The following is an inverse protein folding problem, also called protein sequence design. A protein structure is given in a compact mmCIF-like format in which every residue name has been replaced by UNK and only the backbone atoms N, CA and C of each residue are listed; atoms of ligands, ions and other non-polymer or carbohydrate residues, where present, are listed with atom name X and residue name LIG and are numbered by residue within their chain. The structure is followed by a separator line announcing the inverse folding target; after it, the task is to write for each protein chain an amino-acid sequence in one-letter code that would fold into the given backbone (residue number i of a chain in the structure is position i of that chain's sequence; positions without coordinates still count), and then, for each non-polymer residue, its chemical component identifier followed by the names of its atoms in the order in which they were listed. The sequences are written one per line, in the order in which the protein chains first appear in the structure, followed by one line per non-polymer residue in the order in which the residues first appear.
data_IF_779933758803
#
_entry.id   IF_779933758803
#
_cell.length_a   1.000
_cell.length_b   1.000
_cell.length_c   1.000
_cell.angle_alpha   90.00
_cell.angle_beta   90.00
_cell.angle_gamma   90.00
#
_symmetry.space_group_name_H-M   'P 1'
#
loop_
_entity.id
_entity.type
_entity.pdbx_description
1 polymer ?
#
# COMPACT_ATOMS: atom_id res chain seq x y z
N UNK A 1 -78.86 3.39 20.47
CA UNK A 1 -78.03 3.46 20.76
C UNK A 1 -76.97 2.59 20.77
N UNK A 2 -77.29 0.75 20.58
CA UNK A 2 -76.29 -0.16 20.90
C UNK A 2 -76.30 -0.62 19.11
N UNK A 3 -77.08 -0.14 18.34
CA UNK A 3 -76.61 -0.50 16.78
C UNK A 3 -75.60 0.29 16.69
N UNK A 4 -76.13 1.98 16.45
CA UNK A 4 -74.70 2.80 16.54
C UNK A 4 -73.06 2.53 16.97
N UNK A 5 -73.40 2.23 18.42
CA UNK A 5 -72.01 1.62 18.83
C UNK A 5 -71.58 0.44 18.15
N UNK A 6 -71.85 -0.77 17.73
CA UNK A 6 -71.41 -2.06 16.91
C UNK A 6 -71.07 -1.10 15.55
N UNK A 7 -71.90 -0.29 14.32
CA UNK A 7 -71.31 0.36 13.55
C UNK A 7 -69.55 0.86 13.83
N UNK A 8 -69.57 2.01 14.68
CA UNK A 8 -68.49 2.30 14.62
C UNK A 8 -67.41 1.55 15.71
N UNK A 9 -68.07 0.40 16.40
CA UNK A 9 -66.66 -0.47 16.63
C UNK A 9 -66.38 -1.95 16.21
N UNK A 10 -66.85 -1.75 14.97
CA UNK A 10 -66.32 -2.15 13.56
C UNK A 10 -65.98 -1.57 12.54
N UNK A 11 -66.64 -0.83 12.35
CA UNK A 11 -65.63 0.85 12.03
C UNK A 11 -64.02 0.94 12.46
N UNK A 12 -63.87 0.77 13.46
CA UNK A 12 -62.46 1.10 14.28
C UNK A 12 -61.85 -0.57 14.06
N UNK A 13 -61.85 -1.58 14.50
CA UNK A 13 -61.90 -2.81 13.82
C UNK A 13 -61.38 -3.01 12.47
N UNK A 14 -61.92 -2.65 11.38
CA UNK A 14 -61.16 -2.19 9.67
C UNK A 14 -60.67 -1.04 9.75
N UNK A 15 -60.58 -0.08 10.12
CA UNK A 15 -59.60 0.82 10.32
C UNK A 15 -58.05 -0.22 11.09
N UNK A 16 -58.25 -0.46 11.95
CA UNK A 16 -57.02 -0.95 12.39
C UNK A 16 -56.68 -2.20 12.10
N UNK A 17 -57.15 -3.41 11.15
CA UNK A 17 -56.86 -4.18 10.28
C UNK A 17 -55.93 -3.92 9.11
N UNK A 18 -56.31 -2.48 8.45
CA UNK A 18 -55.63 -1.57 7.13
C UNK A 18 -54.37 -0.87 7.85
N UNK A 19 -54.23 -1.26 8.61
CA UNK A 19 -52.41 -0.63 9.09
C UNK A 19 -51.80 -1.73 9.13
N UNK A 20 -51.34 -2.35 7.81
CA UNK A 20 -50.56 -2.73 7.34
C UNK A 20 -49.33 -2.67 7.77
N UNK A 21 -48.58 -3.74 9.42
CA UNK A 21 -47.49 -3.42 8.99
C UNK A 21 -46.41 -3.30 7.71
N UNK A 22 -46.23 -2.25 7.54
CA UNK A 22 -44.76 -2.07 6.40
C UNK A 22 -44.01 -2.89 7.04
N UNK A 23 -43.49 -4.26 6.97
CA UNK A 23 -42.39 -4.51 7.31
C UNK A 23 -41.82 -4.22 6.46
N UNK A 24 -41.08 -3.62 7.17
CA UNK A 24 -39.44 -2.88 6.37
C UNK A 24 -38.97 -4.04 6.33
N UNK A 25 -39.31 -4.30 4.63
CA UNK A 25 -38.11 -5.04 3.80
C UNK A 25 -36.78 -4.24 4.11
N UNK A 26 -35.71 -5.18 5.38
CA UNK A 26 -34.43 -4.53 5.23
C UNK A 26 -33.83 -4.86 3.64
N UNK A 27 -34.21 -3.33 3.02
CA UNK A 27 -33.61 -3.20 1.96
C UNK A 27 -32.43 -3.71 1.67
N UNK A 28 -31.50 -4.70 0.84
CA UNK A 28 -30.39 -5.53 1.03
C UNK A 28 -29.47 -4.47 0.39
N UNK A 29 -28.31 -3.78 0.85
CA UNK A 29 -27.30 -3.06 -0.09
C UNK A 29 -26.58 -3.70 -1.23
N UNK A 30 -27.00 -3.56 -2.28
CA UNK A 30 -26.70 -3.87 -3.50
C UNK A 30 -25.25 -3.37 -3.63
N UNK A 31 -24.21 -4.10 -3.82
CA UNK A 31 -22.69 -3.47 -4.23
C UNK A 31 -22.13 -4.09 -5.50
N UNK A 32 -21.93 -3.35 -6.58
CA UNK A 32 -21.13 -3.69 -7.67
C UNK A 32 -19.78 -3.84 -7.55
N UNK A 33 -19.19 -5.10 -7.58
CA UNK A 33 -17.70 -5.58 -7.20
C UNK A 33 -17.15 -5.60 -9.45
N UNK A 34 -16.22 -5.12 -9.88
CA UNK A 34 -16.09 -4.63 -10.94
C UNK A 34 -14.52 -5.18 -10.76
N UNK A 35 -13.69 -6.37 -11.67
CA UNK A 35 -12.18 -7.14 -11.67
C UNK A 35 -12.69 -7.63 -12.65
N UNK A 36 -11.09 -7.67 -13.08
CA UNK A 36 -10.90 -9.08 -14.39
C UNK A 36 -10.86 -9.87 -14.03
N UNK A 37 -12.33 -10.67 -14.34
CA UNK A 37 -12.56 -11.81 -14.17
C UNK A 37 -12.09 -13.01 -15.56
N UNK A 38 -11.72 -12.18 -16.61
CA UNK A 38 -10.88 -12.62 -18.36
C UNK A 38 -9.90 -12.17 -18.19
N UNK A 39 -8.67 -12.75 -19.18
CA UNK A 39 -7.69 -12.76 -19.60
C UNK A 39 -6.43 -12.85 -18.60
N UNK A 40 -5.45 -12.45 -18.72
CA UNK A 40 -4.34 -12.74 -17.79
C UNK A 40 -4.60 -12.75 -16.61
N UNK A 41 -5.21 -11.66 -15.95
CA UNK A 41 -5.43 -11.27 -14.31
C UNK A 41 -6.49 -12.17 -14.00
N UNK A 42 -7.19 -13.16 -14.32
CA UNK A 42 -8.22 -13.89 -13.75
C UNK A 42 -8.37 -14.14 -12.56
N UNK A 43 -6.99 -14.87 -12.26
CA UNK A 43 -6.90 -15.57 -10.85
C UNK A 43 -6.77 -14.18 -9.99
N UNK A 44 -6.43 -13.03 -10.03
CA UNK A 44 -6.26 -11.88 -9.02
C UNK A 44 -7.87 -11.70 -8.65
N UNK A 45 -8.90 -11.45 -10.31
CA UNK A 45 -10.47 -11.17 -9.94
C UNK A 45 -10.62 -12.19 -9.00
N UNK A 46 -10.56 -13.42 -9.13
CA UNK A 46 -10.72 -14.63 -8.42
C UNK A 46 -10.73 -13.88 -6.91
N UNK A 47 -9.18 -14.09 -6.72
CA UNK A 47 -8.70 -13.94 -5.18
C UNK A 47 -9.62 -12.67 -4.41
N UNK A 48 -10.29 -11.55 -5.77
CA UNK A 48 -10.45 -10.12 -5.02
C UNK A 48 -12.23 -10.61 -4.34
N UNK A 49 -12.86 -11.64 -5.38
CA UNK A 49 -13.86 -12.23 -4.80
C UNK A 49 -14.26 -12.95 -3.78
N UNK A 50 -13.33 -13.93 -3.73
CA UNK A 50 -13.26 -14.63 -2.66
C UNK A 50 -12.90 -14.29 -1.19
N UNK A 51 -12.09 -12.41 -1.23
CA UNK A 51 -11.87 -11.94 -0.30
C UNK A 51 -12.54 -11.03 0.18
N UNK A 52 -13.40 -10.57 -0.51
CA UNK A 52 -14.86 -9.92 -0.52
C UNK A 52 -15.83 -10.74 0.45
N UNK A 53 -16.13 -12.08 -0.23
CA UNK A 53 -16.97 -13.21 0.62
C UNK A 53 -16.28 -13.17 1.21
N UNK A 54 -15.03 -13.46 2.18
CA UNK A 54 -14.63 -13.82 3.65
C UNK A 54 -14.98 -12.47 4.42
N UNK A 55 -14.96 -11.09 3.75
CA UNK A 55 -14.96 -10.07 4.69
C UNK A 55 -16.60 -9.72 5.20
N UNK A 56 -17.53 -10.53 4.14
CA UNK A 56 -18.95 -10.24 3.84
C UNK A 56 -19.06 -11.40 5.75
N UNK A 57 -18.46 -12.57 5.25
CA UNK A 57 -18.96 -13.54 6.19
C UNK A 57 -18.32 -12.94 7.56
N UNK A 58 -17.32 -12.37 7.68
CA UNK A 58 -16.29 -11.38 9.22
C UNK A 58 -17.39 -10.80 9.91
N UNK A 59 -18.15 -10.01 9.37
CA UNK A 59 -19.07 -8.93 9.93
C UNK A 59 -20.40 -9.73 9.79
N UNK A 60 -20.51 -10.86 9.51
CA UNK A 60 -21.66 -11.43 10.04
C UNK A 60 -23.11 -10.35 9.46
N UNK A 61 -23.01 -10.09 8.64
CA UNK A 61 -24.27 -9.17 7.95
C UNK A 61 -25.65 -9.99 6.58
N UNK A 62 -26.27 -9.99 6.47
CA UNK A 62 -27.25 -10.46 5.92
C UNK A 62 -27.60 -9.99 4.41
N UNK A 63 -27.64 -8.25 4.78
CA UNK A 63 -28.05 -7.17 4.42
C UNK A 63 -26.92 -6.98 3.20
N UNK A 64 -26.02 -7.07 2.87
CA UNK A 64 -25.22 -6.95 1.85
C UNK A 64 -25.38 -8.02 0.75
N UNK A 65 -25.29 -7.76 -0.68
CA UNK A 65 -25.21 -8.34 -1.97
C UNK A 65 -24.27 -7.95 -2.71
N UNK A 66 -23.10 -8.80 -2.94
CA UNK A 66 -22.27 -8.34 -4.07
C UNK A 66 -22.58 -9.11 -5.46
N UNK A 67 -22.27 -7.74 -6.60
CA UNK A 67 -22.48 -8.31 -7.61
C UNK A 67 -21.49 -8.43 -8.55
N UNK A 68 -20.68 -9.36 -8.47
CA UNK A 68 -19.41 -9.34 -9.57
C UNK A 68 -19.82 -9.33 -11.23
N UNK A 69 -18.68 -8.16 -11.75
CA UNK A 69 -18.90 -7.93 -13.27
C UNK A 69 -17.13 -7.83 -13.70
N UNK A 70 -16.96 -8.33 -14.85
CA UNK A 70 -15.36 -8.35 -15.49
C UNK A 70 -15.08 -7.44 -16.09
N UNK A 71 -13.68 -6.62 -16.06
CA UNK A 71 -13.28 -5.31 -16.28
C UNK A 71 -12.67 -5.25 -17.73
N UNK A 72 -12.64 -6.91 -18.02
CA UNK A 72 -11.16 -7.36 -18.87
C UNK A 72 -10.07 -6.55 -19.03
N UNK A 73 -9.84 -5.77 -18.08
CA UNK A 73 -8.87 -4.46 -17.93
C UNK A 73 -8.99 -3.32 -19.30
N UNK A 74 -10.16 -3.43 -19.74
CA UNK A 74 -10.50 -2.41 -21.21
C UNK A 74 -11.40 -1.59 -20.45
N UNK A 75 -10.93 0.13 -20.39
CA UNK A 75 -12.07 1.17 -19.71
C UNK A 75 -13.53 1.04 -20.73
N UNK A 76 -13.69 0.91 -21.89
CA UNK A 76 -14.85 0.66 -22.65
C UNK A 76 -15.52 -0.55 -22.14
N UNK A 77 -15.24 -2.01 -21.26
CA UNK A 77 -15.71 -3.03 -21.15
C UNK A 77 -16.49 -2.55 -19.41
N UNK A 78 -14.76 -2.05 -18.96
CA UNK A 78 -15.96 -1.04 -17.52
C UNK A 78 -16.61 -0.34 -17.25
N UNK A 79 -16.63 0.44 -18.20
CA UNK A 79 -17.98 1.56 -18.41
C UNK A 79 -19.14 0.43 -18.69
N UNK A 80 -18.87 -0.66 -19.76
CA UNK A 80 -20.08 -1.01 -19.92
C UNK A 80 -20.77 -1.81 -18.76
N UNK A 81 -20.22 -2.80 -17.95
CA UNK A 81 -19.96 -3.47 -17.19
C UNK A 81 -20.70 -2.71 -15.91
N UNK A 82 -19.98 -1.34 -15.45
CA UNK A 82 -21.05 -0.33 -14.42
C UNK A 82 -22.24 0.21 -14.29
N UNK A 83 -22.17 0.02 -16.10
CA UNK A 83 -23.82 1.09 -16.48
C UNK A 83 -24.78 -0.16 -16.16
N UNK A 84 -24.76 -1.30 -16.72
CA UNK A 84 -25.46 -2.29 -16.15
C UNK A 84 -25.57 -3.14 -14.95
N UNK A 85 -25.05 -2.56 -13.76
CA UNK A 85 -25.38 -2.94 -12.72
C UNK A 85 -25.72 -1.31 -12.43
N UNK A 86 -25.52 -0.28 -12.47
CA UNK A 86 -26.04 1.23 -12.04
C UNK A 86 -27.52 0.99 -12.48
N UNK A 87 -28.04 0.33 -13.61
CA UNK A 87 -29.36 0.33 -14.40
C UNK A 87 -30.31 -0.83 -13.52
N UNK A 88 -29.33 -1.64 -12.67
CA UNK A 88 -29.81 -2.34 -11.54
C UNK A 88 -29.91 -2.20 -9.97
N UNK A 89 -29.93 -0.98 -10.25
CA UNK A 89 -29.91 0.24 -8.51
C UNK A 89 -28.71 0.37 -8.26
N UNK A 90 -27.42 -0.11 -8.35
CA UNK A 90 -26.19 -0.30 -7.73
C UNK A 90 -25.70 0.84 -7.75
N UNK A 91 -25.37 1.90 -6.68
CA UNK A 91 -24.96 3.09 -6.56
C UNK A 91 -23.25 2.98 -6.23
N UNK A 92 -22.95 1.95 -5.44
CA UNK A 92 -21.72 2.07 -4.99
C UNK A 92 -21.01 0.51 -5.51
N UNK A 93 -19.80 0.97 -5.87
CA UNK A 93 -18.71 -0.08 -6.54
C UNK A 93 -17.39 -0.55 -5.48
N UNK A 94 -17.13 -1.74 -5.72
CA UNK A 94 -15.74 -1.83 -5.27
C UNK A 94 -14.87 -2.18 -6.33
N UNK A 95 -13.84 -1.55 -6.63
CA UNK A 95 -12.97 -1.30 -7.79
C UNK A 95 -13.11 -0.77 -9.08
N UNK A 96 -12.94 -0.75 -9.88
CA UNK A 96 -11.67 -1.37 -10.80
C UNK A 96 -10.66 -1.34 -9.48
N UNK A 97 -9.53 -2.14 -10.63
CA UNK A 97 -8.30 -2.40 -9.50
C UNK A 97 -7.24 -1.55 -10.71
N UNK A 98 -7.03 -1.96 -11.40
CA UNK A 98 -6.58 -0.53 -12.45
C UNK A 98 -6.85 0.12 -13.18
N UNK A 99 -6.04 1.25 -12.63
CA UNK A 99 -6.22 3.07 -13.40
C UNK A 99 -6.64 2.84 -14.58
N UNK A 100 -5.81 1.85 -15.77
CA UNK A 100 -6.56 1.74 -17.27
C UNK A 100 -7.86 2.27 -17.08
N UNK A 101 -8.43 1.03 -16.67
CA UNK A 101 -10.12 0.66 -16.53
C UNK A 101 -10.81 1.60 -15.33
N UNK A 102 -10.15 2.89 -15.26
CA UNK A 102 -11.07 4.31 -14.68
C UNK A 102 -11.25 5.03 -15.40
N UNK A 103 -10.64 5.44 -16.73
CA UNK A 103 -10.90 6.46 -18.01
C UNK A 103 -12.45 7.24 -18.01
N UNK A 104 -13.14 6.25 -18.30
CA UNK A 104 -14.48 6.43 -18.35
C UNK A 104 -15.48 6.66 -17.63
N UNK A 105 -15.33 6.34 -16.26
CA UNK A 105 -16.11 5.63 -15.03
C UNK A 105 -16.80 7.33 -14.66
N UNK A 106 -16.46 8.75 -15.03
CA UNK A 106 -16.89 9.84 -14.73
C UNK A 106 -18.27 10.40 -15.69
N UNK A 107 -18.80 9.18 -17.03
CA UNK A 107 -19.41 9.72 -17.47
C UNK A 107 -20.25 8.52 -16.68
N UNK A 108 -20.35 8.06 -15.74
CA UNK A 108 -21.33 7.56 -14.97
C UNK A 108 -21.85 8.52 -13.60
N UNK A 109 -23.05 9.17 -13.66
CA UNK A 109 -23.31 9.87 -12.67
C UNK A 109 -24.12 9.01 -11.69
N UNK A 110 -24.20 9.81 -10.04
CA UNK A 110 -24.86 9.41 -9.20
C UNK A 110 -24.42 7.72 -8.76
N UNK A 111 -23.30 7.76 -8.29
CA UNK A 111 -22.77 6.21 -8.44
C UNK A 111 -21.15 6.68 -7.58
N UNK A 112 -20.41 6.08 -7.11
CA UNK A 112 -19.34 5.49 -6.23
C UNK A 112 -18.62 5.14 -6.67
N UNK A 113 -17.34 4.80 -6.91
CA UNK A 113 -16.61 3.89 -7.12
C UNK A 113 -15.29 3.62 -6.06
N UNK A 114 -15.41 2.57 -5.57
CA UNK A 114 -14.01 2.22 -3.90
C UNK A 114 -13.30 1.39 -5.31
N UNK A 115 -12.04 2.32 -5.60
CA UNK A 115 -11.10 1.30 -6.64
C UNK A 115 -9.93 1.09 -5.85
N UNK A 116 -9.27 0.23 -6.09
CA UNK A 116 -8.70 -0.92 -5.49
C UNK A 116 -7.17 -0.27 -5.97
N UNK A 117 -7.05 0.97 -7.11
CA UNK A 117 -6.00 1.52 -7.83
C UNK A 117 -4.93 2.45 -6.55
N UNK A 118 -3.73 1.76 -6.94
CA UNK A 118 -2.94 2.77 -6.18
C UNK A 118 -2.30 4.12 -6.01
N UNK A 119 -3.03 4.70 -7.53
CA UNK A 119 -3.14 6.20 -8.01
C UNK A 119 -3.76 7.07 -7.43
N UNK A 120 -3.41 7.97 -6.57
CA UNK A 120 -4.24 9.34 -6.32
C UNK A 120 -4.29 10.54 -6.83
N UNK A 121 -3.57 10.79 -7.71
CA UNK A 121 -3.81 11.83 -8.69
C UNK A 121 -4.75 11.24 -10.29
N UNK A 122 -5.18 12.15 -10.93
CA UNK A 122 -6.10 11.89 -11.93
C UNK A 122 -6.85 11.18 -12.12
N UNK A 123 -7.71 11.02 -11.25
CA UNK A 123 -8.96 9.90 -10.88
C UNK A 123 -9.87 10.89 -11.16
N UNK A 124 -11.23 9.91 -11.73
CA UNK A 124 -12.71 11.01 -12.38
C UNK A 124 -13.02 10.96 -10.76
N UNK A 125 -14.06 12.15 -10.67
CA UNK A 125 -14.48 12.58 -9.65
C UNK A 125 -15.30 11.63 -8.64
N UNK A 126 -16.23 11.01 -9.40
CA UNK A 126 -16.56 9.76 -8.57
C UNK A 126 -15.78 8.58 -8.22
N UNK A 127 -14.23 8.40 -8.16
CA UNK A 127 -13.59 7.35 -7.81
C UNK A 127 -12.66 8.00 -6.72
N UNK A 128 -13.01 7.23 -5.41
CA UNK A 128 -12.46 7.13 -4.47
C UNK A 128 -11.04 5.87 -4.73
N UNK A 129 -9.52 6.33 -4.53
CA UNK A 129 -8.42 5.54 -4.32
C UNK A 129 -8.48 4.42 -2.67
N UNK A 130 -8.99 3.55 -2.63
CA UNK A 130 -9.08 2.71 -1.32
C UNK A 130 -8.08 1.62 -1.73
N UNK A 131 -6.95 1.45 -2.73
CA UNK A 131 -5.38 0.60 -3.18
C UNK A 131 -4.88 1.30 -2.20
N UNK A 132 -3.83 0.07 -1.66
CA UNK A 132 -2.28 0.66 -0.82
C UNK A 132 -2.10 1.47 -1.86
N UNK A 133 -1.31 2.95 -1.27
CA UNK A 133 -0.63 3.49 -2.25
C UNK A 133 0.95 4.56 -1.41
N UNK A 134 1.60 4.87 -1.90
CA UNK A 134 2.94 5.40 -1.11
C UNK A 134 2.56 6.17 0.35
N UNK A 135 1.86 7.20 0.15
CA UNK A 135 1.00 7.47 1.39
C UNK A 135 0.57 6.49 2.59
N UNK A 136 -0.16 5.64 2.11
CA UNK A 136 -0.70 5.07 3.38
C UNK A 136 0.18 4.05 4.14
N UNK A 137 1.40 3.93 2.86
CA UNK A 137 2.41 2.94 2.94
C UNK A 137 3.43 3.35 4.13
N UNK A 138 3.87 4.72 4.11
CA UNK A 138 4.42 6.11 4.56
C UNK A 138 3.80 6.12 5.85
N UNK A 139 2.70 6.17 6.18
CA UNK A 139 1.92 6.51 7.05
C UNK A 139 1.99 5.32 7.92
N UNK A 140 1.88 3.89 8.03
CA UNK A 140 2.59 2.90 8.75
C UNK A 140 3.92 2.87 9.17
N UNK A 141 4.58 3.06 7.84
CA UNK A 141 6.02 3.20 8.46
C UNK A 141 6.26 4.10 9.64
N UNK A 142 5.83 5.46 9.37
CA UNK A 142 6.08 6.29 10.48
C UNK A 142 5.50 6.22 11.41
N UNK A 143 4.72 5.09 12.01
CA UNK A 143 3.82 5.04 13.21
C UNK A 143 5.00 3.32 13.52
N UNK A 144 5.60 2.72 12.82
CA UNK A 144 6.07 1.67 13.44
C UNK A 144 7.27 1.92 13.06
N UNK A 145 8.06 3.17 12.64
CA UNK A 145 9.72 3.92 13.44
C UNK A 145 9.34 4.43 14.59
N UNK A 146 8.31 5.29 14.95
CA UNK A 146 8.09 5.70 15.82
C UNK A 146 8.14 4.93 17.32
N UNK A 147 7.17 4.09 17.32
CA UNK A 147 7.35 2.43 17.80
C UNK A 147 8.47 1.99 18.13
N UNK A 148 9.73 1.92 17.32
CA UNK A 148 10.46 0.95 17.17
C UNK A 148 11.41 1.97 17.90
N UNK A 149 11.35 3.24 18.47
CA UNK A 149 12.75 4.58 18.92
C UNK A 149 14.00 4.46 17.47
N UNK A 150 13.35 4.75 16.14
CA UNK A 150 14.35 4.13 15.50
C UNK A 150 14.81 6.22 15.27
N UNK A 151 15.94 6.77 15.44
CA UNK A 151 16.34 8.27 15.16
C UNK A 151 16.80 8.65 13.82
N UNK A 152 17.73 7.66 13.17
CA UNK A 152 18.09 8.15 11.79
C UNK A 152 17.81 7.45 10.70
N UNK A 153 16.50 8.26 10.28
CA UNK A 153 16.00 7.22 8.86
C UNK A 153 16.06 8.06 7.53
N UNK A 154 17.00 7.16 6.45
CA UNK A 154 17.53 7.93 5.40
C UNK A 154 16.42 7.24 4.45
N UNK A 155 16.33 7.85 3.26
CA UNK A 155 15.37 7.47 2.06
C UNK A 155 15.78 7.30 0.99
N UNK A 156 15.58 6.09 0.19
CA UNK A 156 16.48 5.66 -0.88
C UNK A 156 15.57 5.81 -2.11
N UNK A 157 15.46 6.86 -3.48
CA UNK A 157 14.36 6.52 -4.54
C UNK A 157 15.21 7.03 -5.55
N UNK A 158 14.61 5.81 -6.72
CA UNK A 158 14.97 5.72 -7.59
C UNK A 158 15.26 7.09 -8.59
N UNK A 159 15.73 7.20 -9.62
CA UNK A 159 15.47 8.29 -10.68
C UNK A 159 14.44 8.16 -11.76
N UNK A 160 13.49 7.81 -11.48
CA UNK A 160 12.45 7.13 -12.16
C UNK A 160 10.72 7.61 -12.03
N UNK A 161 10.27 7.33 -13.05
CA UNK A 161 9.18 8.13 -13.46
C UNK A 161 8.14 8.80 -12.31
N UNK A 162 8.09 7.65 -11.39
CA UNK A 162 7.25 8.08 -10.21
C UNK A 162 7.77 8.69 -8.91
N UNK A 163 9.00 9.10 -9.16
CA UNK A 163 10.44 9.83 -8.12
C UNK A 163 8.99 11.01 -7.10
N UNK A 164 8.43 11.89 -8.03
CA UNK A 164 7.85 12.58 -8.01
C UNK A 164 6.97 12.86 -6.78
N UNK A 165 6.11 11.51 -6.76
CA UNK A 165 4.63 11.28 -6.47
C UNK A 165 5.52 10.56 -5.14
N UNK A 166 6.64 9.96 -4.69
CA UNK A 166 7.22 9.64 -3.59
C UNK A 166 7.27 10.82 -3.07
N UNK A 167 7.91 12.07 -3.51
CA UNK A 167 8.45 13.09 -2.48
C UNK A 167 6.92 13.51 -2.24
N UNK A 168 6.05 13.56 -2.87
CA UNK A 168 5.00 14.21 -2.62
C UNK A 168 4.34 13.50 -1.23
N UNK A 169 4.35 12.05 -1.58
CA UNK A 169 3.78 11.36 -0.39
C UNK A 169 4.84 11.80 0.62
N UNK A 170 5.85 11.22 0.64
CA UNK A 170 6.81 11.91 1.88
C UNK A 170 6.50 13.03 2.67
N UNK A 171 6.43 14.30 2.02
CA UNK A 171 5.68 15.37 2.26
C UNK A 171 4.62 15.41 3.15
N UNK A 172 3.36 14.42 2.63
CA UNK A 172 2.25 14.43 2.78
C UNK A 172 2.14 13.85 4.36
N UNK A 173 2.93 12.78 3.96
CA UNK A 173 2.89 11.48 5.50
C UNK A 173 3.46 12.34 6.73
N UNK A 174 4.00 12.97 6.36
CA UNK A 174 4.88 13.84 7.42
C UNK A 174 5.77 13.10 8.34
N UNK A 175 6.48 12.30 7.50
CA UNK A 175 7.35 11.25 8.15
C UNK A 175 8.73 11.73 8.21
N UNK A 176 9.23 11.90 9.38
CA UNK A 176 11.18 12.47 10.28
C UNK A 176 11.62 11.55 9.26
N UNK A 177 12.53 12.49 8.24
CA UNK A 177 13.60 11.41 7.00
C UNK A 177 14.74 12.06 7.86
N UNK A 178 15.95 11.95 7.85
CA UNK A 178 17.36 12.13 8.14
C UNK A 178 17.83 12.88 6.44
N UNK A 179 17.79 12.03 6.02
CA UNK A 179 18.24 12.32 4.72
C UNK A 179 17.51 11.96 3.43
N UNK A 180 17.40 12.52 2.51
CA UNK A 180 16.87 12.09 1.10
C UNK A 180 17.70 11.68 0.35
N UNK A 181 18.01 10.85 -0.45
CA UNK A 181 18.46 10.15 -1.48
C UNK A 181 18.17 9.57 -2.99
N UNK A 182 18.39 11.00 -4.19
CA UNK A 182 17.80 10.18 -5.06
C UNK A 182 19.00 9.22 -6.13
N UNK A 183 19.07 7.88 -5.98
CA UNK A 183 19.82 7.49 -7.28
C UNK A 183 20.02 6.94 -8.42
N UNK A 184 20.88 6.78 -9.61
CA UNK A 184 20.08 5.90 -10.21
C UNK A 184 20.55 5.09 -10.81
N UNK A 185 19.36 3.76 -11.40
CA UNK A 185 19.42 2.47 -11.61
C UNK A 185 20.06 1.86 -12.34
N UNK A 186 21.18 2.29 -12.97
CA UNK A 186 22.30 1.48 -13.25
C UNK A 186 23.64 1.05 -12.39
N UNK A 187 23.83 -0.32 -12.07
CA UNK A 187 24.10 -1.29 -11.36
C UNK A 187 25.87 -0.15 -10.82
N UNK A 188 26.52 0.20 -11.64
CA UNK A 188 27.84 0.71 -11.66
C UNK A 188 27.59 2.05 -10.63
N UNK A 189 27.11 3.03 -10.92
CA UNK A 189 26.48 3.96 -11.06
C UNK A 189 25.71 4.12 -9.38
N UNK A 190 24.99 3.27 -9.07
CA UNK A 190 24.09 3.00 -7.81
C UNK A 190 25.43 2.76 -7.19
N UNK A 191 25.74 1.15 -7.25
CA UNK A 191 27.17 1.34 -6.22
C UNK A 191 28.12 2.46 -5.57
N UNK A 192 28.11 3.12 -6.70
CA UNK A 192 28.84 4.35 -6.47
C UNK A 192 28.26 5.30 -5.47
N UNK A 193 27.26 5.15 -5.58
CA UNK A 193 25.99 6.27 -4.78
C UNK A 193 26.15 6.02 -3.44
N UNK A 194 25.59 4.06 -3.35
CA UNK A 194 25.97 3.66 -1.84
C UNK A 194 27.56 3.83 -1.64
N UNK A 195 28.27 3.44 -2.18
CA UNK A 195 29.26 4.05 -0.89
C UNK A 195 29.47 5.69 -0.45
N UNK A 196 29.08 6.24 -1.35
CA UNK A 196 29.23 7.41 -1.00
C UNK A 196 28.80 8.01 0.16
N UNK A 197 26.80 6.93 0.43
CA UNK A 197 26.35 7.28 1.35
C UNK A 197 26.36 6.82 2.79
N UNK A 198 27.26 5.83 2.43
CA UNK A 198 27.71 5.04 3.71
C UNK A 198 28.63 5.30 4.05
N UNK A 199 29.90 6.17 3.59
CA UNK A 199 31.12 6.50 3.69
C UNK A 199 32.15 5.51 3.37
N UNK A 200 32.11 4.54 2.34
CA UNK A 200 32.42 3.23 2.18
C UNK A 200 33.92 3.70 2.54
N UNK A 201 34.40 3.98 1.50
CA UNK A 201 36.17 4.22 1.63
C UNK A 201 36.39 4.86 2.76
N UNK A 202 35.95 5.52 3.49
CA UNK A 202 36.57 6.21 4.71
C UNK A 202 36.24 4.94 5.74
N UNK A 203 35.10 4.46 5.95
CA UNK A 203 35.19 3.08 6.74
C UNK A 203 36.27 2.01 6.73
N UNK A 204 36.68 1.93 5.37
CA UNK A 204 37.61 0.88 4.57
C UNK A 204 38.57 1.44 4.90
N UNK A 205 39.54 2.81 4.65
CA UNK A 205 40.86 3.27 5.11
C UNK A 205 40.74 3.35 6.33
N UNK A 206 40.10 3.42 7.21
CA UNK A 206 39.61 3.30 9.07
C UNK A 206 40.17 2.10 9.36
N UNK A 207 39.54 0.34 8.63
CA UNK A 207 40.33 -0.44 8.97
C UNK A 207 41.76 -1.08 8.88
N UNK A 208 42.39 -0.32 7.32
CA UNK A 208 43.37 -0.53 7.12
C UNK A 208 44.75 0.11 8.32
N UNK A 209 43.78 1.34 8.58
CA UNK A 209 44.91 2.37 9.22
C UNK A 209 44.89 1.83 11.24
N UNK A 210 43.20 0.57 11.34
CA UNK A 210 43.32 -0.09 12.82
C UNK A 210 44.53 -0.94 13.01
N UNK A 211 44.58 -1.61 11.73
CA UNK A 211 45.35 -3.21 11.41
C UNK A 211 46.74 -2.65 11.27
N UNK A 212 47.31 -1.64 10.80
CA UNK A 212 48.34 -0.80 11.00
C UNK A 212 48.56 -0.72 12.51
N UNK A 213 47.86 0.26 12.97
CA UNK A 213 47.97 0.45 14.44
C UNK A 213 48.03 -0.43 15.35
N UNK A 214 47.63 -2.23 15.38
CA UNK A 214 47.48 -2.94 16.03
C UNK A 214 49.25 -4.24 15.58
N UNK A 215 49.42 -4.02 13.93
CA UNK A 215 50.62 -4.88 13.95
C UNK A 215 51.78 -3.75 14.84
N UNK A 216 51.86 -2.33 14.79
CA UNK A 216 52.43 -1.54 15.23
C UNK A 216 52.18 -1.21 17.18
N UNK A 217 52.04 -2.09 17.37
CA UNK A 217 51.37 -2.18 19.05
C UNK A 217 52.53 -3.28 19.92
N UNK A 218 52.78 -3.01 20.83
CA UNK A 218 53.09 -3.94 22.04
C UNK A 218 52.18 -5.35 22.47
N UNK A 219 50.54 -5.06 21.91
CA UNK A 219 49.90 -5.58 22.52
C UNK A 219 50.16 -7.42 22.41
N UNK A 220 50.22 -8.13 23.68
CA UNK A 220 50.53 -9.61 23.50
C UNK A 220 49.62 -10.66 22.53
N UNK A 221 48.73 -10.13 22.61
CA UNK A 221 47.51 -10.97 21.16
C UNK A 221 47.45 -10.44 20.25
N UNK A 222 48.06 -9.81 19.84
CA UNK A 222 47.86 -8.60 18.17
C UNK A 222 47.86 -9.19 17.04
N UNK A 223 48.09 -11.06 16.71
CA UNK A 223 47.82 -11.55 15.80
C UNK A 223 47.04 -12.11 15.62
N UNK A 224 45.97 -12.51 17.10
CA UNK A 224 44.40 -12.44 17.01
C UNK A 224 43.76 -11.30 16.76
N UNK A 225 44.22 -10.52 17.19
CA UNK A 225 43.19 -8.88 17.07
C UNK A 225 42.96 -9.14 15.05
N UNK A 226 44.48 -9.03 14.72
CA UNK A 226 44.94 -8.96 13.48
C UNK A 226 44.09 -10.04 12.49
N UNK A 227 43.85 -11.26 13.04
CA UNK A 227 42.59 -12.16 12.29
C UNK A 227 41.38 -11.63 12.42
N UNK A 228 40.77 -10.85 13.49
CA UNK A 228 39.60 -10.50 13.59
C UNK A 228 39.33 -9.23 13.14
N UNK A 229 40.37 -8.85 12.45
CA UNK A 229 40.24 -7.61 11.66
C UNK A 229 40.08 -7.44 10.64
N UNK A 230 40.91 -8.55 10.05
CA UNK A 230 41.25 -9.34 8.80
C UNK A 230 39.85 -9.88 8.14
N UNK A 231 38.80 -9.83 9.17
CA UNK A 231 37.93 -10.86 8.90
C UNK A 231 36.27 -9.79 8.58
N UNK A 232 37.00 -8.63 8.59
CA UNK A 232 35.90 -7.83 8.66
C UNK A 232 36.02 -6.82 7.17
N UNK A 233 35.30 -5.65 6.48
CA UNK A 233 35.06 -5.23 5.23
C UNK A 233 35.16 -3.46 5.55
N UNK A 234 34.97 -3.76 6.78
CA UNK A 234 34.79 -1.88 7.35
C UNK A 234 35.24 -2.16 8.86
N UNK A 235 35.41 -0.76 9.11
CA UNK A 235 35.44 -0.35 10.81
C UNK A 235 34.58 0.89 10.39
N UNK A 236 34.10 1.59 11.16
CA UNK A 236 32.77 2.72 12.12
C UNK A 236 31.44 2.42 11.61
N UNK A 237 30.43 3.36 11.83
CA UNK A 237 28.98 3.20 12.16
C UNK A 237 28.92 4.34 10.66
N UNK A 238 27.94 3.75 9.88
CA UNK A 238 27.25 4.80 9.17
C UNK A 238 26.30 5.51 9.99
N UNK A 239 25.87 6.81 9.26
CA UNK A 239 25.46 7.86 10.38
C UNK A 239 24.04 7.40 10.13
N UNK A 240 23.12 6.28 10.16
CA UNK A 240 21.89 6.54 9.63
C UNK A 240 21.22 5.09 10.65
N UNK A 241 20.69 4.55 11.27
CA UNK A 241 19.82 3.65 11.86
C UNK A 241 18.62 2.90 11.28
N UNK A 242 17.94 3.26 9.99
CA UNK A 242 17.09 2.49 9.11
C UNK A 242 17.64 3.08 7.54
N UNK A 243 17.43 1.95 6.73
CA UNK A 243 16.50 2.83 5.53
C UNK A 243 15.40 2.35 5.02
N UNK A 244 14.51 3.28 4.48
CA UNK A 244 14.05 3.40 3.28
C UNK A 244 14.06 3.12 2.01
N UNK A 245 13.27 2.01 1.34
CA UNK A 245 13.79 2.14 -0.28
C UNK A 245 12.68 2.06 -0.71
N UNK A 246 12.37 3.29 -1.76
CA UNK A 246 10.92 2.85 -2.66
C UNK A 246 11.27 2.21 -3.94
N UNK A 247 11.81 1.30 -3.67
CA UNK A 247 11.80 0.22 -5.37
C UNK A 247 11.12 -0.99 -4.83
N UNK A 248 11.38 -1.65 -6.21
CA UNK A 248 11.08 -3.27 -6.45
C UNK A 248 11.87 -4.13 -7.85
N UNK A 249 11.33 -5.21 -7.32
CA UNK A 249 11.79 -6.41 -8.43
C UNK A 249 13.32 -6.37 -8.34
N UNK A 250 14.29 -6.56 -9.11
CA UNK A 250 15.84 -6.30 -9.28
C UNK A 250 15.97 -5.20 -9.21
N UNK A 251 15.42 -3.70 -9.84
CA UNK A 251 16.11 -2.52 -8.58
C UNK A 251 16.04 -2.78 -7.13
N UNK A 252 15.06 -3.61 -6.15
CA UNK A 252 15.30 -3.36 -5.58
C UNK A 252 16.59 -4.05 -4.76
N UNK A 253 16.50 -5.63 -5.30
CA UNK A 253 17.66 -6.35 -5.50
C UNK A 253 19.09 -5.70 -5.35
N UNK A 254 19.24 -4.70 -6.23
CA UNK A 254 20.13 -4.11 -6.69
C UNK A 254 20.85 -3.04 -5.51
N UNK A 255 19.89 -2.44 -4.89
CA UNK A 255 20.33 -1.34 -3.92
C UNK A 255 20.38 -2.00 -2.73
N UNK A 256 19.58 -3.33 -2.24
CA UNK A 256 20.06 -4.02 -0.84
C UNK A 256 21.61 -4.93 -1.17
N UNK A 257 21.77 -5.60 -2.60
CA UNK A 257 23.17 -5.97 -3.09
C UNK A 257 24.23 -4.93 -2.64
N UNK A 258 23.98 -3.82 -2.90
CA UNK A 258 25.06 -2.19 -2.69
C UNK A 258 25.13 -2.07 -1.54
N UNK A 259 23.90 -1.99 -0.96
CA UNK A 259 24.34 -1.80 0.48
C UNK A 259 25.32 -2.78 1.40
N UNK A 260 24.46 -4.16 1.04
CA UNK A 260 25.71 -4.87 1.55
C UNK A 260 27.21 -5.18 1.17
N UNK A 261 27.50 -5.14 -0.22
CA UNK A 261 28.68 -4.37 -0.15
C UNK A 261 29.29 -3.31 0.50
N UNK A 262 28.37 -2.67 0.79
CA UNK A 262 28.97 -1.80 1.98
C UNK A 262 29.62 -2.23 3.24
N UNK A 263 29.30 -3.05 3.79
CA UNK A 263 29.07 -3.51 4.80
C UNK A 263 27.80 -2.91 5.82
N UNK A 264 26.53 -2.36 5.28
CA UNK A 264 25.45 -2.06 5.24
C UNK A 264 24.23 -3.29 5.18
N UNK A 265 23.61 -4.01 6.04
CA UNK A 265 22.92 -5.07 6.42
C UNK A 265 21.57 -5.25 7.24
N UNK A 266 20.38 -5.73 6.95
CA UNK A 266 19.78 -5.99 8.14
C UNK A 266 20.29 -6.35 9.24
N UNK A 267 21.54 -7.28 9.37
CA UNK A 267 21.90 -7.61 10.47
C UNK A 267 22.10 -6.27 11.70
N UNK A 268 22.28 -5.45 10.78
CA UNK A 268 23.55 -3.80 12.26
C UNK A 268 22.17 -2.69 11.40
N UNK A 269 20.90 -2.80 10.55
CA UNK A 269 20.37 -1.60 10.18
C UNK A 269 18.85 -2.41 9.98
N UNK A 270 17.86 -1.54 10.34
CA UNK A 270 16.87 -1.49 9.36
C UNK A 270 16.66 -1.39 8.26
N UNK A 271 16.19 -2.00 7.67
CA UNK A 271 15.59 -1.88 6.28
C UNK A 271 14.19 -2.46 6.18
N UNK A 272 13.28 -1.32 5.47
CA UNK A 272 12.08 -1.43 5.29
C UNK A 272 11.90 -0.50 3.57
N UNK A 273 11.09 -1.81 3.00
CA UNK A 273 10.62 -0.78 1.31
C UNK A 273 9.29 -0.36 1.48
N UNK A 274 9.06 0.05 0.11
CA UNK A 274 8.11 0.85 0.01
C UNK A 274 7.62 0.47 -1.24
N UNK A 275 6.87 -0.50 -1.74
CA UNK A 275 5.84 -0.88 -3.05
C UNK A 275 5.31 -0.45 -3.81
#
# INVERSE_FOLDING_TARGET
MKKIFRIIFTLIIIYLTNHSFAFSQNEKIKIGLLAPLSGEYKELGQSIIKSTRMALSDIGTNNIEIYPMDTGIDPNQTLQSATKLKNEGIKIFIGPIFFKSLMYLDEIQDVIFLSLTNKTNDLPKNVISSGVNSLSQLNAIKDFLELSEVKKTIFLTPDLDYKNEIKKAIKQSKIKIFKQYTYETEPTKLTKQIEEITNYDVRKQNLADEILRVENSDLVDKEEQIKKLEKRYTIGNVNFDSVIISDFDENLKSVITSLIYTDVSPKNKLFITLN
#
